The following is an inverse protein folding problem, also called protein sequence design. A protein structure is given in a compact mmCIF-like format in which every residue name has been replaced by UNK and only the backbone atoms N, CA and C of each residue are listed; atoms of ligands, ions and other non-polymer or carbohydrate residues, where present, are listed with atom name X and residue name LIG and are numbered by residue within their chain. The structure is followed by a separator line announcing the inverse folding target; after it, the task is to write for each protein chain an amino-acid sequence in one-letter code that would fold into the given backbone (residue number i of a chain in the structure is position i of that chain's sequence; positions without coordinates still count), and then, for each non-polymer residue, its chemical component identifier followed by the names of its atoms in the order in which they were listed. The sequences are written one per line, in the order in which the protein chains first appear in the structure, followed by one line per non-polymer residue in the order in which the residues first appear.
data_IF_957318560387
#
_entry.id   IF_957318560387
#
_cell.length_a   1.000
_cell.length_b   1.000
_cell.length_c   1.000
_cell.angle_alpha   90.00
_cell.angle_beta   90.00
_cell.angle_gamma   90.00
#
_symmetry.space_group_name_H-M   'P 1'
#
loop_
_entity.id
_entity.type
_entity.pdbx_description
1 polymer ?
#
# COMPACT_ATOMS: atom_id res chain seq x y z
N UNK A 1 -20.92 38.58 -7.32
CA UNK A 1 -20.13 37.95 -6.84
C UNK A 1 -20.26 37.90 -6.83
N UNK A 2 -20.39 37.65 -6.89
CA UNK A 2 -19.36 37.03 -6.62
C UNK A 2 -19.65 36.57 -6.92
N UNK A 3 -19.07 36.26 -6.44
CA UNK A 3 -18.87 35.10 -5.88
C UNK A 3 -18.05 34.70 -6.06
N UNK A 4 -18.08 35.19 -6.37
CA UNK A 4 -17.84 34.48 -5.99
C UNK A 4 -17.00 34.23 -5.85
N UNK A 5 -17.08 34.31 -6.31
CA UNK A 5 -17.24 33.25 -5.44
C UNK A 5 -16.71 33.06 -5.88
N UNK A 6 -16.53 33.12 -5.65
CA UNK A 6 -16.39 32.08 -5.18
C UNK A 6 -16.57 31.29 -5.04
N UNK A 7 -15.73 31.21 -5.49
CA UNK A 7 -15.35 30.59 -5.16
C UNK A 7 -15.25 29.78 -5.44
N UNK A 8 -14.81 29.86 -5.16
CA UNK A 8 -14.43 29.03 -4.85
C UNK A 8 -13.88 29.16 -4.80
N UNK A 9 -13.89 28.64 -4.63
CA UNK A 9 -13.54 28.09 -5.00
C UNK A 9 -13.18 27.10 -4.93
N UNK A 10 -13.04 27.33 -5.68
CA UNK A 10 -13.16 26.90 -6.19
C UNK A 10 -12.89 26.13 -6.08
N UNK A 11 -13.44 26.71 -6.55
CA UNK A 11 -13.09 25.27 -6.10
C UNK A 11 -12.88 24.56 -6.97
N UNK A 12 -11.81 23.88 -6.40
CA UNK A 12 -11.15 23.23 -7.28
C UNK A 12 -11.89 21.59 -5.97
N UNK A 13 -12.32 20.59 -6.26
CA UNK A 13 -13.00 19.74 -6.04
C UNK A 13 -11.90 19.35 -4.76
N UNK A 14 -12.21 19.35 -3.62
CA UNK A 14 -10.97 18.31 -2.95
C UNK A 14 -10.83 17.69 -3.55
N UNK A 15 -9.40 17.47 -3.06
CA UNK A 15 -8.86 16.02 -4.37
C UNK A 15 -9.23 14.52 -3.61
N UNK A 16 -9.15 14.06 -4.56
CA UNK A 16 -9.39 12.53 -3.78
C UNK A 16 -9.29 12.09 -3.03
N UNK A 17 -10.01 11.60 -1.74
CA UNK A 17 -9.30 11.22 -0.80
C UNK A 17 -7.43 10.63 -1.06
N UNK A 18 -7.13 11.24 -0.23
CA UNK A 18 -5.47 11.29 0.15
C UNK A 18 -4.72 11.94 -1.00
N UNK A 19 -3.28 12.11 -1.41
CA UNK A 19 -2.71 11.79 -2.35
C UNK A 19 -2.29 10.89 -2.87
N UNK A 20 -0.64 11.53 -3.74
CA UNK A 20 0.48 10.69 -4.00
C UNK A 20 0.16 9.09 -3.71
N UNK A 21 0.30 9.67 -2.04
CA UNK A 21 1.02 8.14 -1.30
C UNK A 21 -0.44 7.10 -1.51
N UNK A 22 -1.31 7.69 -1.65
CA UNK A 22 -2.50 7.10 -0.81
C UNK A 22 -3.08 6.64 -2.34
N UNK A 23 -2.75 6.83 -3.65
CA UNK A 23 -2.45 6.34 -5.09
C UNK A 23 -1.75 5.41 -4.92
N UNK A 24 -0.48 5.18 -4.39
CA UNK A 24 0.54 4.36 -4.88
C UNK A 24 0.15 3.09 -3.93
N UNK A 25 -0.20 3.59 -2.58
CA UNK A 25 -0.63 2.62 -2.11
C UNK A 25 -1.77 1.42 -2.48
N UNK A 26 -2.94 2.40 -2.96
CA UNK A 26 -3.55 1.64 -3.96
C UNK A 26 -3.61 0.80 -4.75
N UNK A 27 -2.20 1.15 -5.75
CA UNK A 27 -1.71 0.27 -6.71
C UNK A 27 -1.06 -0.82 -5.91
N UNK A 28 -0.17 -0.16 -4.99
CA UNK A 28 0.26 -1.43 -4.36
C UNK A 28 -0.47 -2.66 -4.46
N UNK A 29 -1.58 -2.34 -3.69
CA UNK A 29 -2.27 -3.61 -2.92
C UNK A 29 -3.30 -4.04 -3.90
N UNK A 30 -3.45 -3.48 -5.31
CA UNK A 30 -3.86 -4.26 -6.60
C UNK A 30 -2.88 -4.47 -7.19
N UNK A 31 -1.64 -5.09 -6.63
CA UNK A 31 -0.35 -6.17 -7.47
C UNK A 31 -0.75 -6.91 -6.62
N UNK A 32 -0.89 -8.15 -8.07
CA UNK A 32 -0.93 -9.39 -7.22
C UNK A 32 1.00 -10.24 -6.72
N UNK A 33 1.81 -9.16 -7.22
CA UNK A 33 2.46 -9.67 -6.78
C UNK A 33 3.20 -9.02 -5.28
N UNK A 34 2.40 -8.09 -5.10
CA UNK A 34 3.15 -7.74 -3.66
C UNK A 34 1.76 -8.68 -2.60
N UNK A 35 0.65 -8.89 -3.32
CA UNK A 35 -0.39 -9.93 -2.42
C UNK A 35 0.48 -11.31 -2.51
N UNK A 36 1.08 -12.07 -3.05
CA UNK A 36 1.59 -12.79 -3.08
C UNK A 36 2.86 -12.69 -2.13
N UNK A 37 3.57 -11.45 -2.55
CA UNK A 37 4.36 -11.08 -1.13
C UNK A 37 3.85 -11.33 0.27
N UNK A 38 3.07 -11.19 0.51
CA UNK A 38 2.72 -11.26 1.72
C UNK A 38 2.06 -12.83 2.02
N UNK A 39 1.43 -13.34 1.16
CA UNK A 39 1.54 -14.53 1.58
C UNK A 39 3.16 -15.44 2.16
N UNK A 40 3.79 -15.05 1.65
CA UNK A 40 5.36 -16.27 1.49
C UNK A 40 5.89 -15.30 2.98
N UNK A 41 5.72 -14.05 2.79
CA UNK A 41 5.77 -13.42 4.30
C UNK A 41 5.23 -13.99 5.79
N UNK A 42 4.09 -14.10 5.20
CA UNK A 42 3.27 -14.97 6.60
C UNK A 42 3.69 -15.94 6.83
N UNK A 43 4.07 -16.77 5.72
CA UNK A 43 4.02 -18.29 5.88
C UNK A 43 5.44 -18.09 6.71
N UNK A 44 6.53 -17.72 6.46
CA UNK A 44 7.91 -17.63 6.64
C UNK A 44 7.81 -17.21 8.46
N UNK A 45 6.69 -16.05 8.46
CA UNK A 45 6.92 -15.10 9.86
C UNK A 45 6.51 -16.37 11.20
N UNK A 46 4.88 -16.94 10.25
CA UNK A 46 4.94 -18.19 11.26
C UNK A 46 4.79 -19.54 11.18
N UNK A 47 5.97 -19.63 10.09
CA UNK A 47 6.14 -21.20 9.59
C UNK A 47 5.28 -21.94 9.63
N UNK A 48 4.28 -21.14 8.63
CA UNK A 48 3.11 -22.08 8.17
C UNK A 48 3.68 -22.57 6.92
N UNK A 49 3.04 -24.07 6.59
CA UNK A 49 3.39 -24.93 5.19
C UNK A 49 2.21 -23.77 4.08
N UNK A 50 3.11 -24.53 3.19
CA UNK A 50 2.44 -23.73 1.87
C UNK A 50 0.93 -24.27 1.46
N UNK A 51 0.89 -25.61 2.25
CA UNK A 51 -0.49 -26.24 1.58
C UNK A 51 -1.70 -25.71 3.00
N UNK A 52 -0.83 -25.13 4.02
CA UNK A 52 -1.96 -24.26 5.06
C UNK A 52 -2.50 -22.82 4.71
N UNK A 53 -1.36 -22.13 3.85
CA UNK A 53 -1.56 -21.06 3.40
C UNK A 53 -0.87 -20.66 2.44
N UNK A 54 -1.76 -21.44 1.33
CA UNK A 54 -1.19 -21.23 -0.42
C UNK A 54 -1.32 -20.12 -1.06
N UNK A 55 -0.19 -19.81 -1.98
CA UNK A 55 -0.17 -18.71 -2.94
C UNK A 55 -1.58 -18.35 -3.24
N UNK A 56 -1.55 -16.48 -3.34
CA UNK A 56 -3.49 -16.25 -3.56
C UNK A 56 -3.87 -16.02 -2.54
N UNK A 57 -4.01 -16.70 -1.22
CA UNK A 57 -4.80 -16.47 -0.03
C UNK A 57 -5.01 -14.65 -0.16
N UNK A 58 -4.12 -13.95 -0.23
CA UNK A 58 -4.36 -12.49 -0.42
C UNK A 58 -4.92 -11.71 -1.55
N UNK A 59 -6.07 -11.19 -1.14
CA UNK A 59 -6.70 -10.57 -2.37
C UNK A 59 -6.09 -8.82 -2.40
N UNK A 60 -6.97 -7.86 -2.83
CA UNK A 60 -6.33 -6.69 -2.94
C UNK A 60 -6.66 -6.05 -1.19
N UNK A 61 -8.04 -6.41 -1.03
CA UNK A 61 -8.90 -6.19 0.10
C UNK A 61 -7.90 -6.40 1.63
N UNK A 62 -7.25 -7.65 1.45
CA UNK A 62 -6.38 -8.26 2.42
C UNK A 62 -5.20 -7.26 2.56
N UNK A 63 -4.62 -7.45 1.55
CA UNK A 63 -3.18 -6.45 1.79
C UNK A 63 -3.64 -4.97 2.01
N UNK A 64 -5.08 -3.82 1.69
CA UNK A 64 -4.76 -3.20 2.11
C UNK A 64 -4.94 -3.28 3.56
N UNK A 65 -5.85 -4.15 4.18
CA UNK A 65 -6.37 -4.26 5.42
C UNK A 65 -4.57 -4.38 6.32
N UNK A 66 -4.16 -5.37 5.84
CA UNK A 66 -2.46 -5.35 6.34
C UNK A 66 -1.54 -4.05 6.22
N UNK A 67 -1.52 -3.68 5.57
CA UNK A 67 -0.92 -2.72 5.22
C UNK A 67 -1.77 -1.75 6.00
N UNK A 68 -2.80 -1.02 6.10
CA UNK A 68 -2.87 0.06 7.03
C UNK A 68 -3.10 -0.15 8.40
N UNK A 69 -2.76 -1.88 8.66
CA UNK A 69 -2.16 -1.94 10.17
C UNK A 69 -1.48 -2.02 10.93
N UNK A 70 -0.51 -2.20 9.66
CA UNK A 70 1.15 -2.33 9.69
C UNK A 70 1.71 -0.79 9.76
N UNK A 71 0.94 0.11 9.23
CA UNK A 71 1.09 1.43 8.87
C UNK A 71 0.69 2.33 10.28
N UNK A 72 -0.57 1.55 11.09
CA UNK A 72 -1.23 2.26 11.91
C UNK A 72 -2.25 3.03 11.71
N UNK A 73 -2.82 2.73 10.59
CA UNK A 73 -4.01 4.19 9.91
C UNK A 73 -5.06 3.11 9.69
N UNK A 74 -6.17 4.21 9.50
CA UNK A 74 -7.53 3.38 9.36
C UNK A 74 -7.79 3.83 7.82
N UNK A 75 -7.10 4.59 6.86
CA UNK A 75 -7.49 4.61 5.95
C UNK A 75 -5.96 4.90 4.71
N UNK A 76 -5.77 4.42 3.68
CA UNK A 76 -4.57 5.15 2.75
C UNK A 76 -4.48 6.13 2.77
N UNK A 77 -5.81 7.03 2.84
CA UNK A 77 -5.25 8.27 2.56
C UNK A 77 -4.61 9.15 3.89
N UNK A 78 -4.33 8.77 4.76
CA UNK A 78 -3.88 9.16 5.99
C UNK A 78 -2.48 9.19 5.76
N UNK A 79 -1.61 8.31 4.92
CA UNK A 79 -0.06 8.24 4.40
C UNK A 79 0.33 9.70 4.12
N UNK A 80 -0.88 10.63 3.42
CA UNK A 80 -0.39 11.53 3.08
C UNK A 80 -0.21 13.13 3.96
N UNK A 81 -1.10 12.56 4.95
CA UNK A 81 -1.24 13.67 6.25
C UNK A 81 0.07 13.28 7.30
N UNK A 82 0.10 11.79 7.91
CA UNK A 82 0.91 10.97 8.63
C UNK A 82 2.28 10.62 8.33
N UNK A 83 3.48 11.70 8.25
CA UNK A 83 4.58 11.25 8.06
C UNK A 83 5.34 9.79 8.80
N UNK A 84 5.20 9.40 10.20
CA UNK A 84 5.17 8.17 10.49
C UNK A 84 4.53 6.98 9.85
N UNK A 85 3.22 7.14 9.37
CA UNK A 85 2.63 6.40 8.21
C UNK A 85 3.36 6.00 6.89
N UNK A 86 3.90 6.94 6.50
CA UNK A 86 4.32 7.46 4.96
C UNK A 86 5.53 6.78 5.15
N UNK A 87 6.25 6.92 6.23
CA UNK A 87 7.98 6.42 5.92
C UNK A 87 7.82 4.85 6.79
N UNK A 88 6.92 4.40 6.94
CA UNK A 88 6.70 2.74 7.05
C UNK A 88 6.14 1.99 5.82
N UNK A 89 5.30 2.87 5.12
CA UNK A 89 4.87 2.73 3.79
C UNK A 89 5.89 2.54 2.69
N UNK A 90 6.77 3.33 3.06
CA UNK A 90 7.92 3.71 1.84
C UNK A 90 9.09 2.38 1.94
N UNK A 91 9.35 2.20 3.26
CA UNK A 91 9.83 0.57 3.97
C UNK A 91 9.40 -0.51 3.10
N UNK A 92 8.46 -0.60 3.67
CA UNK A 92 7.61 -1.83 2.93
C UNK A 92 7.59 -1.36 1.38
N UNK A 93 7.33 -0.71 0.57
CA UNK A 93 7.29 -0.60 -0.42
C UNK A 93 9.03 -1.06 -1.18
N UNK A 94 9.84 -0.40 -0.38
CA UNK A 94 11.24 -1.30 -0.46
C UNK A 94 11.48 -2.64 -0.32
N UNK A 95 11.16 -2.98 0.55
CA UNK A 95 11.43 -4.45 1.27
C UNK A 95 10.95 -5.54 -0.02
N UNK A 96 9.59 -5.09 -0.46
CA UNK A 96 8.57 -5.56 -1.42
C UNK A 96 9.58 -5.49 -2.81
N UNK A 97 10.03 -4.50 -3.15
CA UNK A 97 10.48 -4.54 -4.28
C UNK A 97 12.26 -4.98 -4.62
N UNK A 98 12.50 -4.86 -3.22
CA UNK A 98 14.04 -6.26 -3.12
C UNK A 98 13.83 -7.26 -3.50
N UNK A 99 12.48 -7.90 -2.71
CA UNK A 99 11.67 -9.32 -2.82
C UNK A 99 11.57 -9.44 -4.62
N UNK A 100 10.84 -8.75 -5.27
CA UNK A 100 10.50 -8.61 -6.24
C UNK A 100 11.76 -8.72 -7.17
N UNK A 101 12.73 -7.89 -7.25
CA UNK A 101 13.85 -8.05 -7.80
C UNK A 101 14.10 -9.83 -7.76
N UNK A 102 14.55 -10.05 -6.18
CA UNK A 102 15.02 -11.61 -6.33
C UNK A 102 14.26 -12.47 -6.94
N UNK A 103 13.09 -12.69 -7.03
CA UNK A 103 12.24 -13.99 -7.91
C UNK A 103 12.16 -13.18 -9.25
N UNK A 104 13.06 -12.45 -9.96
CA UNK A 104 13.28 -12.13 -11.26
C UNK A 104 14.83 -12.52 -11.45
N UNK A 105 15.12 -13.14 -10.65
CA UNK A 105 16.96 -13.23 -10.97
C UNK A 105 17.49 -12.54 -11.05
N UNK A 106 17.09 -10.87 -10.64
CA UNK A 106 18.18 -10.49 -10.43
C UNK A 106 18.29 -9.35 -9.27
N UNK A 107 19.80 -9.42 -9.43
CA UNK A 107 20.66 -9.12 -8.51
C UNK A 107 20.42 -7.64 -7.44
N UNK A 108 20.16 -7.11 -6.59
CA UNK A 108 19.59 -5.78 -6.53
C UNK A 108 21.76 -5.60 -6.08
N UNK A 109 21.78 -4.07 -6.95
CA UNK A 109 23.35 -3.67 -7.08
C UNK A 109 23.42 -2.48 -5.58
#
# INVERSE_FOLDING_TARGET
MIDSKHMPPARTPPPPKGGAYARQAAMLCQDRAFQLYLDRRRRVKFQIAERDLPDGTHNEQDARDWLCAACKITSRAELDSNPAACQTFRMIRNRFNHWRARQKGVSPQ
#
